data_IF_801027359998
#
_entry.id   IF_801027359998
#
_cell.length_a   1.000
_cell.length_b   1.000
_cell.length_c   1.000
_cell.angle_alpha   90.00
_cell.angle_beta   90.00
_cell.angle_gamma   90.00
#
_symmetry.space_group_name_H-M   'P 1'
#
loop_
_entity.id
_entity.type
_entity.pdbx_description
1 polymer ?
#
# COMPACT_ATOMS: atom_id res chain seq x y z
N UNK A 1 -17.68 7.00 17.97
CA UNK A 1 -16.81 7.77 16.44
C UNK A 1 -16.23 8.47 16.32
N UNK A 2 -14.81 8.87 16.97
CA UNK A 2 -13.92 10.13 17.53
C UNK A 2 -12.87 10.25 16.95
N UNK A 3 -12.89 11.42 16.44
CA UNK A 3 -12.34 12.47 15.58
C UNK A 3 -11.56 11.72 13.98
N UNK A 4 -11.36 12.72 12.99
CA UNK A 4 -10.74 12.51 11.97
C UNK A 4 -9.34 12.99 12.64
N UNK A 5 -8.48 12.56 13.36
CA UNK A 5 -7.10 12.39 13.14
C UNK A 5 -6.32 12.81 11.54
N UNK A 6 -6.19 14.41 11.41
CA UNK A 6 -5.51 14.50 10.36
C UNK A 6 -4.13 13.75 10.44
N UNK A 7 -4.01 13.18 9.74
CA UNK A 7 -2.37 12.41 9.50
C UNK A 7 -2.01 13.21 8.43
N UNK A 8 -0.92 14.02 8.34
CA UNK A 8 0.23 13.63 7.06
C UNK A 8 0.44 13.13 6.61
N UNK A 9 0.60 12.90 5.52
CA UNK A 9 0.76 11.75 4.55
C UNK A 9 2.29 12.15 3.63
N UNK A 10 3.06 12.13 3.60
CA UNK A 10 4.30 12.26 3.03
C UNK A 10 3.92 11.66 1.92
N UNK A 11 4.08 12.16 0.70
CA UNK A 11 4.30 11.86 -0.58
C UNK A 11 5.26 11.93 -1.81
N UNK A 12 6.00 10.84 -1.68
CA UNK A 12 7.40 10.89 -2.43
C UNK A 12 6.87 9.85 -4.23
N UNK A 13 7.07 10.90 -5.26
CA UNK A 13 6.57 10.05 -6.72
C UNK A 13 7.66 9.60 -6.91
N UNK A 14 7.73 8.86 -7.63
CA UNK A 14 8.84 7.94 -8.79
C UNK A 14 9.19 8.89 -9.45
N UNK A 15 10.21 9.22 -9.54
CA UNK A 15 10.85 9.76 -11.02
C UNK A 15 10.83 8.52 -12.72
N UNK A 16 10.33 7.02 -12.13
CA UNK A 16 10.49 6.48 -13.34
C UNK A 16 9.34 5.62 -13.24
N UNK A 17 7.87 5.90 -14.01
CA UNK A 17 6.93 5.00 -13.25
C UNK A 17 7.17 4.07 -14.77
N UNK A 18 6.40 3.02 -14.37
CA UNK A 18 6.39 1.60 -15.12
C UNK A 18 5.20 1.21 -15.95
N UNK A 19 4.37 2.46 -15.75
CA UNK A 19 2.46 2.42 -16.27
C UNK A 19 3.19 2.08 -17.57
N UNK A 20 3.74 2.85 -18.98
CA UNK A 20 3.99 2.33 -19.98
C UNK A 20 4.51 0.98 -20.25
N UNK A 21 4.88 0.41 -19.47
CA UNK A 21 5.45 -0.90 -19.36
C UNK A 21 4.22 -1.96 -19.36
N UNK A 22 2.80 -1.77 -19.12
CA UNK A 22 2.20 -2.39 -18.45
C UNK A 22 1.37 -3.10 -19.62
N UNK A 23 0.92 -4.14 -19.89
CA UNK A 23 0.34 -4.88 -21.14
C UNK A 23 -1.45 -5.17 -20.36
N UNK A 24 -2.03 -4.45 -20.57
CA UNK A 24 -3.61 -4.91 -19.43
C UNK A 24 -4.49 -5.69 -20.11
N UNK A 25 -3.86 -6.02 -21.40
CA UNK A 25 -4.84 -7.22 -21.45
C UNK A 25 -4.32 -8.44 -21.35
N UNK A 26 -2.94 -8.79 -20.80
CA UNK A 26 -2.63 -10.24 -20.34
C UNK A 26 -2.00 -9.57 -18.77
N UNK A 27 -3.17 -9.10 -17.76
CA UNK A 27 -2.64 -9.21 -16.44
C UNK A 27 -2.38 -10.49 -15.67
N UNK A 28 -1.46 -10.34 -14.64
CA UNK A 28 -1.61 -11.77 -14.21
C UNK A 28 -1.64 -11.25 -12.71
N UNK A 29 -2.55 -12.09 -11.78
CA UNK A 29 -2.64 -12.07 -10.49
C UNK A 29 -1.50 -11.97 -9.72
N UNK A 30 -1.06 -10.61 -8.52
CA UNK A 30 -0.16 -10.44 -7.75
C UNK A 30 1.29 -10.44 -8.48
N UNK A 31 1.63 -10.18 -9.74
CA UNK A 31 2.65 -10.43 -10.32
C UNK A 31 3.31 -8.74 -11.11
N UNK A 32 2.36 -7.72 -10.92
CA UNK A 32 2.69 -6.62 -11.37
C UNK A 32 2.01 -5.49 -10.82
N UNK A 33 2.77 -4.80 -10.03
CA UNK A 33 3.02 -4.21 -9.12
C UNK A 33 2.96 -2.36 -9.60
N UNK A 34 1.76 -1.63 -8.43
CA UNK A 34 1.76 -0.50 -8.99
C UNK A 34 3.51 0.05 -8.72
N UNK A 35 3.53 2.40 -8.92
CA UNK A 35 4.94 2.08 -9.01
C UNK A 35 5.46 2.60 -7.61
N UNK A 36 4.16 2.98 -6.58
CA UNK A 36 3.56 3.11 -5.33
C UNK A 36 3.55 2.01 -4.03
N UNK A 37 4.21 2.44 -2.78
CA UNK A 37 3.35 1.56 -2.04
C UNK A 37 3.71 2.71 -0.67
N UNK A 38 2.12 1.86 0.15
CA UNK A 38 2.37 2.71 1.52
C UNK A 38 2.94 2.13 2.57
N UNK A 39 3.93 2.82 3.64
CA UNK A 39 4.81 2.58 4.58
C UNK A 39 3.98 3.34 6.11
N UNK A 40 4.17 2.92 7.03
CA UNK A 40 3.77 3.86 8.12
C UNK A 40 4.91 2.47 9.31
N UNK A 41 5.15 3.09 10.42
CA UNK A 41 5.86 2.95 11.37
C UNK A 41 5.42 2.99 12.88
N UNK A 42 5.12 1.68 13.60
CA UNK A 42 4.78 1.73 14.60
C UNK A 42 5.42 1.81 15.70
N UNK A 43 6.09 2.51 16.57
CA UNK A 43 6.64 2.58 17.45
C UNK A 43 6.21 3.61 19.14
N UNK A 44 6.66 2.83 20.03
CA UNK A 44 6.06 3.74 21.37
C UNK A 44 4.61 3.56 21.30
N UNK A 45 4.01 3.05 20.87
CA UNK A 45 2.39 2.70 20.98
C UNK A 45 1.54 3.66 20.06
N UNK A 46 2.73 4.51 19.11
CA UNK A 46 1.86 5.17 18.05
C UNK A 46 2.45 5.06 16.56
N UNK A 47 1.73 5.41 15.50
CA UNK A 47 1.88 5.37 14.39
C UNK A 47 2.55 6.80 14.09
N UNK A 48 3.98 6.44 13.45
CA UNK A 48 4.88 7.19 12.61
C UNK A 48 5.04 7.54 11.64
N UNK A 49 5.67 8.18 10.93
CA UNK A 49 6.49 8.36 9.62
C UNK A 49 5.45 7.44 7.98
N UNK A 50 4.17 7.76 8.78
CA UNK A 50 2.81 7.52 7.22
C UNK A 50 3.03 8.20 6.12
N UNK A 51 4.06 7.39 4.83
CA UNK A 51 4.38 7.97 3.70
C UNK A 51 3.96 7.05 2.55
N UNK A 52 3.58 7.58 1.41
CA UNK A 52 3.51 6.73 0.16
C UNK A 52 5.12 7.18 -0.57
N UNK A 53 5.31 6.16 -1.13
CA UNK A 53 6.96 6.16 -1.72
C UNK A 53 7.47 4.89 -2.16
N UNK A 54 8.29 5.29 -3.38
CA UNK A 54 8.21 4.63 -4.71
C UNK A 54 8.54 3.12 -4.32
N UNK A 55 7.53 1.90 -4.68
CA UNK A 55 7.75 0.64 -4.78
C UNK A 55 9.13 -0.26 -4.34
N UNK A 56 9.22 -0.86 -2.97
CA UNK A 56 10.87 -1.36 -3.55
C UNK A 56 10.80 -2.44 -2.37
N UNK A 57 11.95 -2.76 -2.26
CA UNK A 57 12.90 -3.39 -1.27
C UNK A 57 12.48 -3.47 0.36
N UNK A 58 11.89 -4.06 1.40
CA UNK A 58 11.51 -3.59 2.74
C UNK A 58 12.96 -4.35 3.79
N UNK A 59 13.60 -3.22 4.12
CA UNK A 59 14.58 -3.64 5.47
C UNK A 59 14.07 -3.85 6.71
N UNK A 60 14.54 -4.94 6.83
CA UNK A 60 14.19 -5.47 8.23
C UNK A 60 14.93 -6.40 8.68
N UNK A 61 14.95 -6.35 10.11
CA UNK A 61 15.59 -7.45 11.11
C UNK A 61 15.48 -8.66 10.65
N UNK A 62 16.88 -9.49 10.83
CA UNK A 62 16.43 -10.85 10.38
C UNK A 62 15.89 -11.65 11.58
N UNK A 63 15.93 -11.11 12.49
CA UNK A 63 15.10 -11.28 14.16
C UNK A 63 14.00 -11.28 13.79
N UNK A 64 12.97 -10.56 12.79
CA UNK A 64 12.20 -9.97 13.29
C UNK A 64 11.06 -10.92 13.63
N UNK A 65 9.74 -10.69 14.36
CA UNK A 65 8.99 -11.79 14.47
C UNK A 65 7.64 -12.20 13.48
N UNK A 66 7.98 -11.31 12.49
CA UNK A 66 6.72 -11.88 11.60
C UNK A 66 7.46 -12.65 10.37
N UNK A 67 8.93 -12.92 10.81
CA UNK A 67 9.56 -13.93 10.05
C UNK A 67 9.39 -15.36 10.82
N UNK A 68 9.64 -15.48 11.91
CA UNK A 68 10.01 -16.34 12.96
C UNK A 68 8.74 -16.88 13.56
N UNK A 69 7.85 -16.15 13.92
CA UNK A 69 6.73 -16.28 14.58
C UNK A 69 5.57 -16.55 14.10
N UNK A 70 5.42 -15.36 12.38
CA UNK A 70 3.95 -15.42 11.72
C UNK A 70 3.18 -14.31 12.22
N UNK A 71 3.83 -13.37 12.95
CA UNK A 71 3.50 -11.96 13.45
C UNK A 71 3.21 -11.29 12.44
N UNK A 72 2.28 -11.17 11.72
CA UNK A 72 1.93 -11.18 10.56
C UNK A 72 0.23 -10.91 10.15
N UNK A 73 -0.24 -9.36 9.56
CA UNK A 73 -1.53 -9.93 9.15
C UNK A 73 -1.63 -9.41 7.63
N UNK A 74 -2.47 -9.70 7.09
CA UNK A 74 -2.84 -8.84 5.72
C UNK A 74 -4.22 -8.64 5.19
N UNK A 75 -4.55 -7.89 4.29
CA UNK A 75 -6.00 -7.67 3.92
C UNK A 75 -6.17 -7.77 2.30
N UNK A 76 -7.00 -8.07 2.10
CA UNK A 76 -7.42 -8.15 0.09
C UNK A 76 -8.65 -7.37 0.00
N UNK A 77 -8.54 -6.52 -1.06
CA UNK A 77 -9.54 -5.49 -1.24
C UNK A 77 -9.55 -5.33 -3.51
N UNK A 78 -10.35 -4.45 -3.30
CA UNK A 78 -10.07 -4.32 -4.75
C UNK A 78 -10.73 -2.84 -4.88
N UNK A 79 -9.86 -2.30 -6.11
CA UNK A 79 -10.41 -0.72 -6.62
C UNK A 79 -10.75 -1.02 -7.87
N UNK A 80 -11.62 -0.13 -8.48
CA UNK A 80 -13.09 -0.55 -10.02
C UNK A 80 -12.67 0.78 -10.37
N UNK A 81 -11.95 1.06 -11.86
CA UNK A 81 -12.36 2.06 -12.69
C UNK A 81 -13.75 1.73 -13.35
N UNK A 82 -14.33 3.15 -13.37
CA UNK A 82 -15.98 2.66 -14.17
C UNK A 82 -15.46 3.40 -15.29
N UNK A 83 -16.23 3.61 -16.59
CA UNK A 83 -16.48 3.94 -17.95
C UNK A 83 -16.42 5.64 -17.59
N UNK A 84 -16.90 6.21 -16.82
CA UNK A 84 -16.66 7.73 -16.17
C UNK A 84 -15.45 8.14 -16.28
N UNK A 85 -14.45 7.42 -15.66
CA UNK A 85 -13.33 7.54 -15.34
C UNK A 85 -13.36 7.57 -14.43
N UNK A 86 -14.29 7.56 -13.12
CA UNK A 86 -14.26 7.49 -11.78
C UNK A 86 -13.39 6.15 -11.25
N UNK A 87 -13.09 6.54 -9.47
CA UNK A 87 -12.32 5.01 -8.97
C UNK A 87 -12.91 4.66 -7.69
N UNK A 88 -13.80 3.88 -7.58
CA UNK A 88 -14.07 3.06 -6.09
C UNK A 88 -13.68 1.90 -5.84
N UNK A 89 -14.11 1.89 -4.49
CA UNK A 89 -13.14 1.04 -3.33
C UNK A 89 -14.90 0.16 -2.83
N UNK A 90 -14.93 -1.17 -3.10
CA UNK A 90 -16.48 -1.77 -2.50
C UNK A 90 -16.20 -2.34 -1.01
N UNK A 91 -17.21 -1.27 -0.22
CA UNK A 91 -17.15 -1.56 1.36
C UNK A 91 -15.35 -1.53 2.14
N UNK A 92 -14.81 -0.57 1.83
CA UNK A 92 -13.51 -0.89 2.55
C UNK A 92 -13.94 -0.88 4.06
N UNK A 93 -14.31 0.06 4.76
CA UNK A 93 -14.82 -0.51 6.67
C UNK A 93 -15.09 -1.98 6.28
N UNK A 94 -14.84 -2.77 5.66
CA UNK A 94 -15.51 -4.14 5.86
C UNK A 94 -14.23 -5.24 5.64
N UNK A 95 -13.35 -4.70 5.37
CA UNK A 95 -11.89 -5.39 5.48
C UNK A 95 -10.90 -4.43 6.65
#
# INVERSE_FOLDING_TARGET
MNATENYSIRVEPTQNSRLSQVDFDNLKFGKILSDHMLVANYDDGEWKDVSIVPYGDISISPSMSALHYGQAIFEGIKAYKFADGTVSIFRPDRN
#
